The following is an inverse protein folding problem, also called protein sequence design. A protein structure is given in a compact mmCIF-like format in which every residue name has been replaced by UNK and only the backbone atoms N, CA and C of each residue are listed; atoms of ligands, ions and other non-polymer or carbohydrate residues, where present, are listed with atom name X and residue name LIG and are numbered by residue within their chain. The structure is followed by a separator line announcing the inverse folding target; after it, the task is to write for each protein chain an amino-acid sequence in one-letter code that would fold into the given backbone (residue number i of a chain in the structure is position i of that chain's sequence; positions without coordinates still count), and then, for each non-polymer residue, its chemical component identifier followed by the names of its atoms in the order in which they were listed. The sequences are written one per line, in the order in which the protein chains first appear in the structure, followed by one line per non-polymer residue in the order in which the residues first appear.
data_IF_791763202573
#
_entry.id   IF_791763202573
#
_cell.length_a   1.000
_cell.length_b   1.000
_cell.length_c   1.000
_cell.angle_alpha   90.00
_cell.angle_beta   90.00
_cell.angle_gamma   90.00
#
_symmetry.space_group_name_H-M   'P 1'
#
loop_
_entity.id
_entity.type
_entity.pdbx_description
1 polymer ?
#
# COMPACT_ATOMS: atom_id res chain seq x y z
N UNK A 1 14.50 7.05 25.22
CA UNK A 1 13.60 6.76 24.35
C UNK A 1 12.95 7.76 23.49
N UNK A 2 13.15 7.08 21.94
CA UNK A 2 12.44 8.15 21.46
C UNK A 2 11.78 8.93 21.40
N UNK A 3 10.65 10.14 20.77
CA UNK A 3 10.01 10.55 20.80
C UNK A 3 9.03 9.61 19.73
N UNK A 4 7.96 9.26 19.63
CA UNK A 4 6.90 8.87 18.84
C UNK A 4 6.43 9.65 17.51
N UNK A 5 6.71 8.75 16.67
CA UNK A 5 6.32 9.32 15.26
C UNK A 5 4.62 10.01 14.97
N UNK A 6 5.15 11.24 14.44
CA UNK A 6 3.91 12.61 14.34
C UNK A 6 3.84 12.68 13.09
N UNK A 7 2.22 13.12 12.89
CA UNK A 7 1.53 12.97 11.43
C UNK A 7 1.23 14.39 11.55
N UNK A 8 2.04 15.01 10.05
CA UNK A 8 1.29 16.51 10.24
C UNK A 8 0.49 16.53 8.62
N UNK A 9 -1.11 17.58 9.16
CA UNK A 9 -1.73 18.01 8.54
C UNK A 9 -1.22 18.49 7.03
N UNK A 10 -1.45 18.15 6.11
CA UNK A 10 -1.09 19.21 4.60
C UNK A 10 -1.39 20.48 4.91
N UNK A 11 -2.12 21.34 5.35
CA UNK A 11 -2.25 22.65 6.13
C UNK A 11 -1.46 22.92 7.05
N UNK A 12 -0.40 22.30 7.72
CA UNK A 12 0.67 22.57 8.49
C UNK A 12 1.90 22.75 8.12
N UNK A 13 2.28 22.40 6.43
CA UNK A 13 3.59 22.79 5.96
C UNK A 13 3.64 23.01 4.78
N UNK A 14 4.39 23.33 4.35
CA UNK A 14 4.35 23.86 2.65
C UNK A 14 5.93 23.16 2.40
N UNK A 15 5.83 22.82 1.30
CA UNK A 15 6.86 22.32 0.07
C UNK A 15 7.63 23.24 -1.12
N UNK A 16 8.25 23.22 -0.82
CA UNK A 16 8.96 23.46 -2.49
C UNK A 16 9.76 22.19 -2.94
N UNK A 17 9.63 21.71 -4.59
CA UNK A 17 10.03 21.00 -4.83
C UNK A 17 11.42 21.12 -6.35
N UNK A 18 12.77 20.07 -6.63
CA UNK A 18 13.24 20.50 -7.66
C UNK A 18 11.97 19.88 -9.23
N UNK A 19 12.25 20.11 -10.01
CA UNK A 19 11.24 19.95 -11.46
C UNK A 19 11.52 18.35 -11.44
N UNK A 20 12.24 17.44 -10.96
CA UNK A 20 12.28 16.17 -10.62
C UNK A 20 11.45 15.66 -9.91
N UNK A 21 11.12 16.55 -8.85
CA UNK A 21 10.21 15.89 -8.01
C UNK A 21 11.13 16.58 -6.41
N UNK A 22 12.51 16.05 -6.58
CA UNK A 22 13.26 16.04 -5.18
C UNK A 22 12.85 17.59 -4.28
N UNK A 23 12.87 16.80 -2.61
CA UNK A 23 12.65 17.71 -1.63
C UNK A 23 13.68 18.97 -1.61
N UNK A 24 13.71 19.89 -2.02
CA UNK A 24 14.19 21.52 -2.23
C UNK A 24 13.84 22.42 -0.84
N UNK A 25 13.05 22.54 -0.16
CA UNK A 25 12.90 23.12 0.81
C UNK A 25 11.42 23.03 1.32
N UNK A 26 11.03 22.59 2.93
CA UNK A 26 9.83 22.14 3.31
C UNK A 26 9.76 23.51 4.89
N UNK A 27 8.50 24.33 5.24
CA UNK A 27 8.41 24.71 6.20
C UNK A 27 7.27 24.03 6.78
N UNK A 28 7.66 23.47 8.61
CA UNK A 28 6.55 22.97 8.81
C UNK A 28 6.06 23.85 10.18
N UNK A 29 4.78 23.95 10.52
CA UNK A 29 4.55 25.42 10.97
C UNK A 29 3.27 24.80 12.09
N UNK A 30 3.49 24.79 13.56
CA UNK A 30 2.94 24.27 15.03
C UNK A 30 2.11 25.38 15.21
N UNK A 31 1.22 25.67 15.80
CA UNK A 31 0.69 26.47 17.27
C UNK A 31 0.41 26.07 18.23
N UNK A 32 1.15 26.25 19.27
CA UNK A 32 1.42 25.65 20.37
C UNK A 32 1.54 26.55 21.93
N UNK A 33 0.81 26.02 22.98
CA UNK A 33 1.31 27.31 24.21
C UNK A 33 2.77 27.06 24.29
N UNK A 34 3.20 28.10 25.07
CA UNK A 34 4.51 28.49 25.15
C UNK A 34 5.35 27.29 25.80
N UNK A 35 4.50 26.79 26.60
CA UNK A 35 4.92 25.94 28.32
C UNK A 35 5.12 24.35 27.15
N UNK A 36 4.27 24.30 26.56
CA UNK A 36 4.25 22.78 25.63
C UNK A 36 5.37 22.97 24.14
N UNK A 37 6.50 23.87 24.49
CA UNK A 37 7.76 23.83 23.62
C UNK A 37 8.65 23.46 24.64
N UNK A 38 9.64 22.25 24.18
CA UNK A 38 10.76 21.96 24.81
C UNK A 38 11.10 22.68 25.55
N UNK A 39 11.48 22.47 27.39
CA UNK A 39 12.62 23.23 27.93
C UNK A 39 13.75 23.84 27.31
N UNK A 40 14.26 23.46 26.51
CA UNK A 40 15.46 24.01 26.06
C UNK A 40 15.18 24.99 25.19
N UNK A 41 14.10 24.90 24.14
CA UNK A 41 13.36 25.91 23.54
C UNK A 41 12.83 26.84 24.14
N UNK A 42 12.29 27.02 25.06
CA UNK A 42 11.61 27.99 25.99
C UNK A 42 12.88 28.50 26.40
N UNK A 43 14.13 28.28 26.93
CA UNK A 43 14.79 28.69 27.89
C UNK A 43 16.01 30.18 26.40
N UNK A 44 15.77 29.18 25.48
CA UNK A 44 16.75 29.61 24.07
C UNK A 44 15.45 31.47 24.02
N UNK A 45 14.37 31.20 23.54
CA UNK A 45 13.78 32.12 23.59
C UNK A 45 13.64 32.90 24.77
N UNK A 46 13.17 32.72 25.57
CA UNK A 46 13.39 33.55 27.20
C UNK A 46 14.50 34.22 27.11
N UNK A 47 15.81 33.94 26.80
CA UNK A 47 16.99 34.52 26.94
C UNK A 47 17.31 35.43 26.06
N UNK A 48 16.48 35.43 24.93
CA UNK A 48 16.17 36.32 23.56
C UNK A 48 15.53 37.92 24.15
N UNK A 49 15.90 39.01 23.72
CA UNK A 49 16.05 40.29 23.47
C UNK A 49 14.32 40.55 23.76
N UNK A 50 13.19 39.79 23.22
CA UNK A 50 11.82 40.00 23.66
C UNK A 50 10.99 38.89 24.74
N UNK A 51 12.12 38.03 25.06
CA UNK A 51 12.00 36.94 26.38
C UNK A 51 10.63 36.95 27.24
N UNK A 52 10.63 38.24 27.90
CA UNK A 52 9.48 38.88 29.13
C UNK A 52 7.78 38.66 28.36
N UNK A 53 8.11 38.72 26.88
CA UNK A 53 6.47 38.27 26.55
C UNK A 53 6.13 37.06 26.19
N UNK A 54 6.34 36.23 26.41
CA UNK A 54 6.15 34.45 26.37
C UNK A 54 5.90 34.02 27.56
N UNK A 55 4.57 34.30 28.29
CA UNK A 55 3.75 33.56 29.44
C UNK A 55 3.63 32.18 28.93
N UNK A 56 3.65 31.20 30.26
CA UNK A 56 3.19 29.87 29.92
C UNK A 56 1.84 29.65 29.02
N UNK A 57 0.78 30.72 29.21
CA UNK A 57 -0.31 30.08 28.13
C UNK A 57 -0.33 30.99 26.76
N UNK A 58 0.78 31.95 26.57
CA UNK A 58 0.78 32.35 24.73
C UNK A 58 1.30 31.41 23.96
N UNK A 59 -0.08 31.95 23.13
CA UNK A 59 0.20 30.67 21.47
C UNK A 59 1.52 31.03 21.02
N UNK A 60 1.99 30.79 20.87
CA UNK A 60 3.34 30.39 19.76
C UNK A 60 3.37 29.81 18.56
N UNK A 61 3.81 30.70 17.23
CA UNK A 61 4.70 29.77 16.07
C UNK A 61 5.25 29.25 15.84
N UNK A 62 5.98 27.88 15.75
CA UNK A 62 6.81 27.22 16.42
C UNK A 62 6.77 26.59 14.29
N UNK A 63 8.24 26.66 13.79
CA UNK A 63 7.89 27.08 12.59
C UNK A 63 9.88 25.74 12.85
N UNK A 64 10.03 24.88 11.96
CA UNK A 64 10.74 24.28 11.26
C UNK A 64 11.14 24.32 9.61
N UNK A 65 12.02 24.64 9.41
CA UNK A 65 12.19 25.35 7.98
C UNK A 65 13.62 23.95 7.63
N UNK A 66 12.78 23.07 6.22
CA UNK A 66 14.11 22.34 6.11
C UNK A 66 14.92 22.91 4.81
N UNK A 67 15.79 22.80 4.44
CA UNK A 67 16.06 23.16 3.45
C UNK A 67 17.37 22.37 2.78
N UNK A 68 17.13 22.28 1.36
CA UNK A 68 18.66 21.77 0.40
C UNK A 68 19.58 22.51 0.71
N UNK A 69 20.95 22.25 0.83
CA UNK A 69 21.96 23.04 0.86
C UNK A 69 22.78 22.39 -1.11
N UNK A 70 23.64 23.06 -1.14
CA UNK A 70 24.65 23.17 -2.66
C UNK A 70 25.14 21.56 -2.85
N UNK A 71 25.32 21.43 -1.87
CA UNK A 71 26.07 19.73 -1.73
C UNK A 71 25.04 18.65 -1.70
N UNK A 72 23.48 19.22 -1.77
CA UNK A 72 22.78 17.94 -2.10
C UNK A 72 21.94 17.50 -0.65
N UNK A 73 22.55 17.84 0.70
CA UNK A 73 22.53 17.40 1.84
C UNK A 73 21.13 18.24 2.74
N UNK A 74 20.76 17.98 3.31
CA UNK A 74 19.26 19.16 4.20
C UNK A 74 20.04 19.57 5.71
N UNK A 75 19.67 20.34 5.45
CA UNK A 75 19.62 21.67 6.97
C UNK A 75 18.44 21.78 7.51
N UNK A 76 18.30 22.20 8.79
CA UNK A 76 17.09 22.36 9.80
C UNK A 76 17.34 23.73 10.41
N UNK A 77 16.40 24.91 10.34
CA UNK A 77 16.49 25.92 11.18
C UNK A 77 14.85 25.73 11.53
N UNK A 78 15.24 26.29 13.42
CA UNK A 78 14.26 26.03 14.23
C UNK A 78 13.76 28.02 14.17
N UNK A 79 12.66 28.16 14.36
CA UNK A 79 11.96 29.55 14.79
C UNK A 79 10.92 29.51 15.58
N UNK A 80 10.82 30.49 16.72
CA UNK A 80 9.35 30.42 17.65
C UNK A 80 8.95 31.96 17.16
N UNK A 81 7.90 31.85 16.86
CA UNK A 81 7.42 32.89 15.69
C UNK A 81 8.47 34.05 15.01
N UNK A 82 8.95 35.12 15.38
CA UNK A 82 10.23 35.42 14.38
C UNK A 82 11.54 35.78 15.16
N UNK A 83 11.85 34.60 16.26
CA UNK A 83 12.63 34.26 17.38
C UNK A 83 13.72 33.11 16.49
N UNK A 84 14.57 33.72 15.83
CA UNK A 84 15.23 31.87 14.94
C UNK A 84 16.36 31.80 16.23
N UNK A 85 16.02 30.36 16.43
CA UNK A 85 17.46 29.49 17.39
C UNK A 85 17.95 29.73 17.38
N UNK A 86 19.17 29.43 18.09
CA UNK A 86 20.49 29.35 18.10
C UNK A 86 20.74 28.00 17.16
N UNK A 87 22.31 27.50 16.61
CA UNK A 87 22.96 26.83 16.37
C UNK A 87 22.87 25.19 16.70
N UNK A 88 22.37 25.57 18.34
CA UNK A 88 22.28 24.03 18.98
C UNK A 88 21.23 23.92 18.41
N UNK A 89 19.93 24.16 17.69
CA UNK A 89 18.96 24.21 17.26
C UNK A 89 19.26 22.99 15.83
N UNK A 90 19.99 23.57 15.04
CA UNK A 90 19.97 22.85 13.65
C UNK A 90 20.35 21.99 13.60
N UNK A 91 19.80 21.03 12.33
CA UNK A 91 20.42 19.55 12.62
C UNK A 91 20.79 19.52 10.84
N UNK A 92 21.26 18.78 10.36
CA UNK A 92 21.91 18.21 9.02
C UNK A 92 22.35 16.87 8.88
N UNK A 93 21.83 16.66 7.42
CA UNK A 93 21.88 15.21 6.67
C UNK A 93 22.40 15.14 5.70
N UNK A 94 22.59 14.21 5.32
CA UNK A 94 23.19 14.03 4.34
C UNK A 94 22.78 13.52 2.56
N UNK A 95 21.43 13.47 3.03
CA UNK A 95 20.24 13.17 2.15
C UNK A 95 19.17 13.06 2.68
N UNK A 96 18.08 12.73 1.27
CA UNK A 96 16.84 13.01 1.91
C UNK A 96 16.53 11.83 2.76
N UNK A 97 16.82 10.66 2.48
CA UNK A 97 16.64 9.20 2.95
C UNK A 97 16.82 8.69 4.61
N UNK A 98 18.19 10.04 4.76
CA UNK A 98 18.44 10.12 6.15
C UNK A 98 17.65 10.96 7.42
N UNK A 99 16.15 12.04 6.60
CA UNK A 99 15.95 13.06 6.75
C UNK A 99 14.86 12.09 7.83
N UNK A 100 14.54 12.98 9.30
CA UNK A 100 13.75 12.53 10.38
C UNK A 100 12.33 12.69 9.49
N UNK A 101 12.09 13.93 8.58
CA UNK A 101 10.89 14.19 8.28
C UNK A 101 10.51 13.67 6.92
N UNK A 102 9.37 12.98 7.00
CA UNK A 102 8.99 12.52 4.84
C UNK A 102 7.64 12.91 4.61
N UNK A 103 7.77 13.63 3.24
CA UNK A 103 6.62 14.49 2.66
C UNK A 103 6.15 13.81 1.31
N UNK A 104 5.23 12.99 2.16
CA UNK A 104 4.97 11.58 1.30
C UNK A 104 3.51 12.11 0.54
N UNK A 105 3.48 11.98 -0.99
CA UNK A 105 2.60 12.00 -2.17
C UNK A 105 1.71 11.31 -2.53
N UNK A 106 0.90 10.65 -2.77
CA UNK A 106 0.06 9.62 -3.40
C UNK A 106 0.96 9.65 -5.04
N UNK A 107 0.15 10.60 -6.13
CA UNK A 107 1.03 10.93 -7.32
C UNK A 107 1.48 12.20 -7.87
N UNK A 108 2.88 12.43 -7.48
CA UNK A 108 3.79 13.38 -8.22
C UNK A 108 3.43 13.60 -9.11
N UNK A 109 3.07 14.85 -10.08
CA UNK A 109 3.12 15.36 -11.16
C UNK A 109 4.70 16.10 -11.40
N UNK A 110 5.25 16.32 -12.74
CA UNK A 110 6.61 16.76 -12.39
C UNK A 110 6.48 18.16 -12.78
N UNK A 111 7.11 19.40 -12.05
CA UNK A 111 6.79 20.67 -11.82
C UNK A 111 5.62 20.70 -10.50
N UNK A 112 5.37 19.75 -9.79
CA UNK A 112 4.42 20.44 -9.13
C UNK A 112 5.56 20.42 -7.31
N UNK A 113 4.75 20.83 -6.68
CA UNK A 113 5.31 20.96 -5.46
C UNK A 113 4.68 20.21 -3.68
N UNK A 114 2.96 19.60 -4.63
CA UNK A 114 2.29 18.84 -3.69
C UNK A 114 1.81 17.74 -4.67
N UNK A 115 1.51 16.32 -3.83
CA UNK A 115 0.58 15.04 -5.05
C UNK A 115 -0.43 15.43 -5.29
N UNK A 116 -1.16 15.12 -6.07
CA UNK A 116 -2.41 14.77 -6.27
C UNK A 116 -3.30 13.91 -5.80
N UNK A 117 -4.14 13.80 -5.48
CA UNK A 117 -4.95 12.69 -4.01
C UNK A 117 -6.47 11.95 -5.27
N UNK A 118 -6.18 10.41 -4.91
CA UNK A 118 -7.68 9.76 -5.86
C UNK A 118 -8.19 10.28 -6.47
N UNK A 119 -9.15 11.15 -5.06
CA UNK A 119 -10.45 11.73 -5.38
C UNK A 119 -10.41 12.85 -6.67
N UNK A 120 -8.71 13.81 -6.09
CA UNK A 120 -8.65 14.49 -7.47
C UNK A 120 -8.45 14.11 -8.76
N UNK A 121 -7.86 13.10 -8.79
CA UNK A 121 -7.83 12.66 -10.38
C UNK A 121 -9.42 11.80 -10.73
N UNK A 122 -10.10 11.72 -9.74
CA UNK A 122 -11.35 11.60 -10.31
C UNK A 122 -12.34 12.56 -10.21
N UNK A 123 -12.15 13.68 -9.99
CA UNK A 123 -12.94 14.92 -9.90
C UNK A 123 -14.21 15.26 -10.91
N UNK A 124 -13.57 15.01 -12.16
CA UNK A 124 -14.28 15.42 -12.98
C UNK A 124 -15.39 14.51 -12.90
N UNK A 125 -15.24 13.15 -12.72
CA UNK A 125 -16.34 12.08 -12.82
C UNK A 125 -17.04 12.13 -11.45
N UNK A 126 -16.75 12.46 -10.38
CA UNK A 126 -17.71 13.22 -9.06
C UNK A 126 -18.35 14.41 -9.36
N UNK A 127 -17.95 15.37 -10.06
CA UNK A 127 -18.28 16.43 -10.60
C UNK A 127 -19.56 16.07 -11.41
N UNK A 128 -19.66 15.29 -12.26
CA UNK A 128 -20.76 14.47 -13.54
C UNK A 128 -21.89 13.69 -12.63
N UNK A 129 -21.37 13.02 -12.00
CA UNK A 129 -22.03 12.00 -10.43
C UNK A 129 -23.07 12.98 -9.31
N UNK A 130 -22.10 13.46 -9.66
CA UNK A 130 -23.28 14.98 -8.53
C UNK A 130 -24.16 15.78 -9.39
N UNK A 131 -24.03 15.74 -10.22
CA UNK A 131 -24.96 17.01 -11.54
C UNK A 131 -25.99 15.68 -11.55
N UNK A 132 -25.53 14.76 -12.61
CA UNK A 132 -26.63 13.59 -13.00
C UNK A 132 -27.64 13.17 -11.55
N UNK A 133 -26.91 12.98 -10.40
CA UNK A 133 -27.81 12.53 -9.18
C UNK A 133 -28.94 13.53 -8.77
N UNK A 134 -28.51 15.25 -8.70
CA UNK A 134 -29.32 16.05 -8.62
C UNK A 134 -30.52 16.03 -9.50
N UNK A 135 -29.98 15.84 -10.65
CA UNK A 135 -31.25 16.14 -12.34
C UNK A 135 -32.31 14.86 -11.73
N UNK A 136 -31.73 13.71 -11.42
CA UNK A 136 -32.23 12.71 -11.03
C UNK A 136 -33.07 12.90 -10.08
N UNK A 137 -33.22 13.32 -9.08
CA UNK A 137 -33.92 13.73 -7.96
C UNK A 137 -34.77 14.74 -8.31
N UNK A 138 -34.07 15.86 -8.98
CA UNK A 138 -35.22 16.61 -9.21
C UNK A 138 -36.33 16.01 -10.62
N UNK A 139 -36.09 15.73 -11.37
CA UNK A 139 -36.73 14.57 -11.96
C UNK A 139 -37.50 13.44 -11.55
N UNK A 140 -37.30 12.57 -10.60
CA UNK A 140 -37.88 12.01 -9.59
C UNK A 140 -39.14 12.97 -8.86
N UNK A 141 -38.85 14.12 -8.70
CA UNK A 141 -40.04 15.03 -7.87
C UNK A 141 -40.79 15.55 -8.80
N UNK A 142 -40.45 16.06 -9.68
CA UNK A 142 -41.41 16.01 -11.16
C UNK A 142 -41.95 15.21 -11.33
N UNK A 143 -41.71 14.20 -11.69
CA UNK A 143 -42.85 13.11 -11.94
C UNK A 143 -43.96 12.55 -11.11
N UNK A 144 -43.78 12.93 -9.74
CA UNK A 144 -44.75 12.75 -8.59
C UNK A 144 -45.50 13.74 -8.45
N UNK A 145 -44.93 14.79 -9.03
CA UNK A 145 -46.05 16.09 -9.26
C UNK A 145 -47.44 15.80 -10.48
N UNK A 146 -48.25 15.93 -10.28
CA UNK A 146 -49.52 15.54 -11.21
C UNK A 146 -50.59 16.76 -10.85
N UNK A 147 -51.06 16.98 -12.19
CA UNK A 147 -51.86 18.43 -12.09
C UNK A 147 -53.70 17.52 -13.09
N UNK A 148 -54.56 17.15 -12.22
CA UNK A 148 -55.61 17.26 -12.93
C UNK A 148 -56.25 18.59 -13.44
N UNK A 149 -56.31 18.72 -14.97
CA UNK A 149 -57.00 19.25 -15.73
C UNK A 149 -58.62 19.15 -15.44
N UNK A 150 -59.63 19.97 -15.14
CA UNK A 150 -61.30 19.69 -15.35
C UNK A 150 -61.37 20.87 -16.65
N UNK A 151 -62.31 20.16 -17.51
CA UNK A 151 -62.74 21.19 -18.16
C UNK A 151 -64.31 22.08 -17.82
N UNK A 152 -63.58 23.27 -18.10
CA UNK A 152 -64.43 24.03 -17.12
C UNK A 152 -65.79 24.38 -18.40
N UNK A 153 -66.40 23.71 -19.25
CA UNK A 153 -67.54 23.60 -19.85
C UNK A 153 -68.03 22.00 -19.51
N UNK A 154 -67.35 20.93 -18.90
CA UNK A 154 -67.49 19.97 -18.33
C UNK A 154 -68.92 19.69 -17.47
N UNK A 155 -69.45 18.53 -17.11
CA UNK A 155 -70.25 18.21 -16.25
C UNK A 155 -69.82 17.81 -14.84
N UNK A 156 -68.05 17.73 -14.80
CA UNK A 156 -67.48 17.05 -13.42
C UNK A 156 -66.81 18.56 -13.09
N UNK A 157 -67.32 18.77 -11.72
CA UNK A 157 -66.40 20.19 -10.98
C UNK A 157 -65.46 19.91 -10.14
N UNK A 158 -64.61 20.93 -10.20
CA UNK A 158 -63.32 20.71 -9.33
C UNK A 158 -63.78 20.38 -7.93
N UNK A 159 -65.02 20.89 -6.90
CA UNK A 159 -64.84 21.01 -5.59
C UNK A 159 -65.68 19.69 -5.33
N UNK A 160 -66.37 18.60 -6.39
CA UNK A 160 -67.04 17.41 -6.38
C UNK A 160 -65.49 16.62 -6.43
N UNK A 161 -64.46 16.99 -7.42
CA UNK A 161 -63.38 15.89 -7.44
C UNK A 161 -62.90 16.27 -6.19
N UNK A 162 -62.38 17.34 -5.88
CA UNK A 162 -61.46 17.43 -4.42
C UNK A 162 -62.18 17.07 -3.25
N UNK A 163 -63.77 16.51 -3.40
CA UNK A 163 -64.40 16.51 -2.04
C UNK A 163 -64.37 14.64 -1.69
N UNK A 164 -64.58 14.16 -3.12
CA UNK A 164 -64.93 13.00 -3.54
C UNK A 164 -63.57 11.55 -2.66
N UNK A 165 -64.40 10.56 -2.08
CA UNK A 165 -63.44 9.78 -1.89
C UNK A 165 -63.09 8.98 -2.15
N UNK A 166 -61.80 8.07 -2.37
CA UNK A 166 -61.24 7.07 -3.46
C UNK A 166 -62.38 6.46 -3.58
N UNK A 167 -62.64 6.03 -5.30
CA UNK A 167 -63.76 5.19 -5.66
C UNK A 167 -65.27 5.65 -5.84
N UNK A 168 -65.83 7.05 -4.87
CA UNK A 168 -66.76 7.36 -5.56
C UNK A 168 -66.68 7.57 -6.65
N UNK A 169 -68.74 7.57 -6.85
CA UNK A 169 -68.99 7.93 -8.30
C UNK A 169 -69.15 9.15 -8.46
N UNK A 170 -68.72 9.82 -9.93
CA UNK A 170 -69.34 11.30 -9.86
C UNK A 170 -69.94 11.75 -11.42
N UNK A 171 -70.58 12.56 -11.14
CA UNK A 171 -71.48 12.96 -12.42
C UNK A 171 -70.12 13.52 -13.23
N UNK A 172 -69.74 13.02 -15.11
CA UNK A 172 -68.92 13.91 -15.52
C UNK A 172 -69.25 12.76 -17.06
N UNK A 173 -68.34 13.17 -18.33
CA UNK A 173 -68.28 13.09 -19.45
C UNK A 173 -66.45 11.99 -19.66
N UNK A 174 -66.89 11.36 -20.04
CA UNK A 174 -65.21 10.77 -20.53
C UNK A 174 -63.96 11.89 -21.06
N UNK A 175 -63.17 12.25 -20.69
CA UNK A 175 -62.18 13.67 -21.04
C UNK A 175 -62.22 14.53 -20.27
N UNK A 176 -63.66 14.79 -19.60
CA UNK A 176 -64.09 16.38 -18.62
C UNK A 176 -62.71 16.41 -17.40
N UNK A 177 -62.04 15.18 -17.04
CA UNK A 177 -60.91 15.57 -16.14
C UNK A 177 -59.73 14.56 -16.62
N UNK A 178 -58.19 15.22 -17.26
CA UNK A 178 -57.48 14.57 -17.37
C UNK A 178 -56.46 14.86 -16.93
N UNK A 179 -55.36 14.27 -16.61
CA UNK A 179 -54.02 14.06 -15.80
C UNK A 179 -52.78 14.85 -16.56
N UNK A 180 -52.63 15.68 -16.09
CA UNK A 180 -51.37 16.14 -16.48
C UNK A 180 -50.33 15.52 -15.73
N UNK A 181 -49.65 14.70 -16.18
CA UNK A 181 -48.31 14.15 -15.32
C UNK A 181 -46.76 14.58 -16.23
N UNK A 182 -46.31 15.05 -15.90
CA UNK A 182 -44.77 15.10 -16.72
C UNK A 182 -44.15 14.03 -16.69
N UNK A 183 -44.45 12.60 -17.34
CA UNK A 183 -43.94 11.75 -17.55
C UNK A 183 -43.35 11.47 -18.40
N UNK A 184 -41.96 10.87 -18.24
CA UNK A 184 -40.78 10.91 -19.20
C UNK A 184 -39.42 9.79 -18.94
N UNK A 185 -40.58 8.75 -18.67
CA UNK A 185 -39.58 7.52 -17.82
C UNK A 185 -38.51 7.09 -18.58
N UNK A 186 -38.98 7.25 -19.89
CA UNK A 186 -37.25 6.66 -21.19
C UNK A 186 -36.22 7.78 -20.94
N UNK A 187 -36.39 9.15 -20.44
CA UNK A 187 -35.67 9.92 -20.19
C UNK A 187 -34.74 10.04 -18.27
N UNK A 188 -35.41 9.82 -17.52
CA UNK A 188 -35.15 9.34 -16.34
C UNK A 188 -34.19 7.94 -16.21
N UNK A 189 -34.64 6.83 -16.94
CA UNK A 189 -34.25 5.87 -17.14
C UNK A 189 -32.73 5.71 -17.78
N UNK A 190 -32.69 6.68 -19.20
CA UNK A 190 -31.16 6.74 -19.43
C UNK A 190 -30.10 7.27 -18.38
N UNK A 191 -30.74 8.26 -17.67
CA UNK A 191 -30.01 9.20 -16.63
C UNK A 191 -29.37 8.43 -15.67
N UNK A 192 -31.06 7.24 -15.09
CA UNK A 192 -30.42 6.32 -13.73
C UNK A 192 -28.92 5.23 -14.08
N UNK A 193 -28.62 4.89 -15.70
CA UNK A 193 -27.75 4.39 -16.34
C UNK A 193 -26.45 4.95 -16.36
N UNK A 194 -26.48 6.42 -16.84
CA UNK A 194 -25.40 7.25 -16.86
C UNK A 194 -24.50 6.93 -15.58
N UNK A 195 -25.58 7.69 -14.62
CA UNK A 195 -25.28 7.25 -12.93
C UNK A 195 -25.03 5.93 -12.40
N UNK A 196 -24.88 4.76 -12.47
CA UNK A 196 -24.82 3.55 -12.29
C UNK A 196 -23.46 3.57 -13.60
N UNK A 197 -23.01 3.54 -14.79
CA UNK A 197 -21.89 3.68 -15.50
C UNK A 197 -20.69 4.64 -14.71
N UNK A 198 -21.18 5.91 -14.11
CA UNK A 198 -20.16 6.72 -13.36
C UNK A 198 -19.76 5.82 -11.98
N UNK A 199 -20.67 5.61 -11.07
CA UNK A 199 -20.74 4.82 -9.93
C UNK A 199 -19.80 3.52 -10.33
N UNK A 200 -19.86 2.68 -11.61
CA UNK A 200 -19.45 1.95 -11.58
C UNK A 200 -17.54 2.26 -11.88
N UNK A 201 -17.53 2.87 -12.65
CA UNK A 201 -15.97 3.70 -13.43
C UNK A 201 -15.40 4.24 -11.84
N UNK A 202 -15.88 5.12 -11.30
CA UNK A 202 -15.20 5.42 -9.69
C UNK A 202 -14.74 4.10 -8.91
N UNK A 203 -16.46 3.27 -8.76
CA UNK A 203 -16.14 2.34 -8.07
C UNK A 203 -14.64 1.40 -8.24
N UNK A 204 -14.22 1.53 -9.85
CA UNK A 204 -13.09 0.25 -10.12
C UNK A 204 -11.74 0.89 -9.87
N UNK A 205 -12.22 2.63 -9.96
CA UNK A 205 -10.45 3.44 -9.51
C UNK A 205 -10.44 3.34 -8.20
N UNK A 206 -11.47 3.39 -7.48
CA UNK A 206 -11.16 3.19 -5.89
C UNK A 206 -11.14 1.66 -5.24
N UNK A 207 -11.43 0.66 -6.35
CA UNK A 207 -11.68 -0.59 -6.13
C UNK A 207 -12.49 -1.52 -5.10
N UNK A 208 -13.56 -0.61 -5.26
CA UNK A 208 -14.94 -0.92 -4.16
C UNK A 208 -15.50 -2.12 -4.95
N UNK A 209 -15.04 -2.91 -6.12
CA UNK A 209 -16.05 -3.63 -6.98
C UNK A 209 -14.52 -5.10 -6.31
N UNK A 210 -13.26 -4.85 -6.18
CA UNK A 210 -12.49 -6.24 -5.42
C UNK A 210 -12.58 -6.48 -4.19
N UNK A 211 -13.28 -5.33 -3.93
CA UNK A 211 -13.43 -5.89 -2.23
C UNK A 211 -14.56 -6.78 -2.25
N UNK A 212 -15.65 -6.89 -2.95
CA UNK A 212 -17.30 -7.38 -2.65
C UNK A 212 -16.03 -8.77 -3.61
N UNK A 213 -15.80 -9.97 -2.99
CA UNK A 213 -16.08 -11.09 -2.90
C UNK A 213 -17.35 -11.27 -2.93
N UNK A 214 -17.92 -12.17 -4.20
CA UNK A 214 -19.12 -12.97 -4.49
C UNK A 214 -19.64 -13.67 -3.91
N UNK A 215 -20.38 -12.97 -2.66
CA UNK A 215 -20.83 -13.95 -1.54
C UNK A 215 -22.01 -15.20 -2.16
N UNK A 216 -20.48 -16.06 -2.86
CA UNK A 216 -20.82 -17.32 -3.70
C UNK A 216 -20.13 -18.47 -2.89
N UNK A 217 -20.83 -19.69 -2.28
CA UNK A 217 -20.45 -20.56 -1.60
C UNK A 217 -19.18 -21.48 -2.23
N UNK A 218 -18.59 -21.19 -3.35
CA UNK A 218 -17.69 -21.80 -4.00
C UNK A 218 -16.26 -20.18 -4.47
N UNK A 219 -15.94 -19.52 -3.20
CA UNK A 219 -14.46 -19.27 -4.30
C UNK A 219 -13.26 -19.82 -4.49
N UNK A 220 -12.66 -20.35 -5.45
CA UNK A 220 -11.49 -20.82 -5.75
C UNK A 220 -10.71 -20.21 -4.87
N UNK A 221 -9.43 -21.09 -4.72
CA UNK A 221 -8.37 -20.35 -4.19
C UNK A 221 -7.63 -19.63 -5.11
N UNK A 222 -7.74 -20.08 -6.53
CA UNK A 222 -7.31 -19.47 -7.90
C UNK A 222 -8.13 -17.82 -8.28
N UNK A 223 -9.07 -17.64 -7.89
CA UNK A 223 -9.62 -16.94 -7.83
C UNK A 223 -9.22 -15.06 -7.01
N UNK A 224 -9.37 -15.62 -6.11
CA UNK A 224 -9.01 -15.43 -4.42
C UNK A 224 -7.34 -14.67 -4.94
N UNK A 225 -6.38 -15.33 -5.44
CA UNK A 225 -5.36 -15.36 -6.22
C UNK A 225 -4.68 -14.17 -7.31
N UNK A 226 -6.07 -14.55 -8.29
CA UNK A 226 -6.29 -13.90 -9.42
C UNK A 226 -6.86 -12.40 -9.15
N UNK A 227 -7.22 -11.89 -8.14
CA UNK A 227 -8.13 -10.80 -8.00
C UNK A 227 -7.32 -10.09 -7.25
N UNK A 228 -6.61 -10.41 -6.27
CA UNK A 228 -5.31 -10.34 -5.38
C UNK A 228 -3.96 -9.78 -6.33
N UNK A 229 -3.78 -10.34 -7.45
CA UNK A 229 -2.89 -10.36 -8.26
C UNK A 229 -2.91 -8.66 -9.20
N UNK A 230 -4.54 -8.86 -9.92
CA UNK A 230 -5.59 -8.05 -10.43
C UNK A 230 -5.26 -6.38 -10.16
N UNK A 231 -5.61 -6.47 -8.52
CA UNK A 231 -5.16 -5.37 -7.49
C UNK A 231 -3.90 -4.78 -7.38
N UNK A 232 -2.71 -5.93 -7.10
CA UNK A 232 -1.52 -6.11 -7.18
C UNK A 232 -1.09 -5.02 -8.85
N UNK A 233 -1.70 -5.37 -9.54
CA UNK A 233 -1.11 -4.94 -10.64
C UNK A 233 -1.83 -3.33 -10.89
N UNK A 234 -3.20 -3.16 -10.23
CA UNK A 234 -3.64 -1.87 -10.05
C UNK A 234 -2.69 -0.82 -9.28
N UNK A 235 -2.54 -1.52 -8.19
CA UNK A 235 -1.93 -0.20 -6.59
C UNK A 235 -0.35 -0.55 -6.85
N UNK A 236 0.57 -1.54 -7.63
CA UNK A 236 1.87 -2.08 -7.47
C UNK A 236 2.57 -0.72 -7.38
N UNK A 237 2.64 0.43 -8.17
CA UNK A 237 2.86 1.59 -8.05
C UNK A 237 3.22 2.39 -6.45
N UNK A 238 1.67 2.27 -6.18
CA UNK A 238 1.24 3.00 -4.55
C UNK A 238 1.66 2.53 -3.73
N UNK A 239 1.57 0.93 -3.54
CA UNK A 239 2.43 0.17 -2.53
C UNK A 239 3.78 0.38 -2.45
N UNK A 240 4.42 0.28 -3.45
CA UNK A 240 5.71 0.63 -3.63
C UNK A 240 6.38 1.94 -2.90
N UNK A 241 5.33 2.89 -3.39
CA UNK A 241 5.49 4.31 -2.62
C UNK A 241 5.39 4.50 -1.63
N UNK A 242 4.13 3.69 -0.99
CA UNK A 242 3.75 3.61 1.18
C UNK A 242 4.89 2.37 1.18
N UNK A 243 5.51 2.03 0.93
CA UNK A 243 6.70 0.77 1.54
C UNK A 243 7.81 1.69 1.76
N UNK A 244 8.39 2.51 0.74
CA UNK A 244 9.66 3.11 0.45
C UNK A 244 9.46 4.00 1.33
N UNK A 245 8.39 4.86 1.36
CA UNK A 245 8.00 6.33 1.64
C UNK A 245 7.90 6.21 3.38
N UNK A 246 7.38 5.11 3.74
CA UNK A 246 6.68 5.13 5.57
C UNK A 246 7.37 4.42 6.41
N UNK A 247 7.47 2.83 5.29
CA UNK A 247 7.45 1.41 6.16
C UNK A 247 9.29 1.63 6.24
N UNK A 248 9.56 1.40 5.27
CA UNK A 248 11.19 1.40 5.45
C UNK A 248 11.77 2.64 6.65
N UNK A 249 11.61 4.07 6.49
CA UNK A 249 11.75 4.97 7.50
C UNK A 249 11.15 4.31 9.14
N UNK A 250 10.27 3.75 9.35
CA UNK A 250 9.61 3.71 10.19
C UNK A 250 10.27 2.41 10.70
N UNK A 251 10.38 1.63 9.93
CA UNK A 251 11.31 0.29 10.76
C UNK A 251 13.08 0.73 10.78
N UNK A 252 13.43 1.47 10.42
CA UNK A 252 14.83 2.07 10.04
C UNK A 252 15.09 3.20 12.05
N UNK A 253 13.65 3.75 11.74
CA UNK A 253 13.92 4.55 13.34
C UNK A 253 13.40 3.59 14.60
N UNK A 254 12.51 2.06 14.42
CA UNK A 254 12.33 1.64 15.36
C UNK A 254 13.48 0.71 15.53
N UNK A 255 14.21 0.39 14.38
CA UNK A 255 16.02 -0.55 14.81
C UNK A 255 16.71 0.30 15.41
N UNK A 256 16.70 1.56 15.02
CA UNK A 256 17.36 2.65 16.24
C UNK A 256 17.13 2.43 17.29
N UNK A 257 15.63 3.13 17.98
CA UNK A 257 15.16 2.73 19.43
C UNK A 257 15.64 1.43 19.86
N UNK A 258 15.91 0.16 19.43
CA UNK A 258 16.02 -0.80 19.63
C UNK A 258 17.60 -0.91 19.91
N UNK A 259 18.68 -0.41 19.76
CA UNK A 259 19.75 0.02 19.39
C UNK A 259 20.58 -1.20 18.48
N UNK A 260 19.51 -1.61 17.55
CA UNK A 260 20.13 -2.04 16.45
C UNK A 260 20.57 -1.55 15.57
N UNK A 261 21.84 -1.32 15.42
CA UNK A 261 22.27 -0.55 14.00
C UNK A 261 22.87 -1.62 13.14
N UNK A 262 22.01 -1.76 11.49
CA UNK A 262 22.19 -2.45 10.87
C UNK A 262 23.05 -2.23 9.95
N UNK A 263 23.15 -0.58 10.07
CA UNK A 263 24.46 -0.25 9.28
C UNK A 263 25.92 -0.96 9.58
N UNK A 264 26.30 -1.24 8.66
CA UNK A 264 27.45 -1.91 8.87
C UNK A 264 27.47 -3.58 8.48
N UNK A 265 26.39 -4.06 9.14
CA UNK A 265 26.19 -5.43 9.05
C UNK A 265 25.91 -5.87 7.77
N UNK A 266 25.85 -7.11 6.89
CA UNK A 266 25.48 -7.93 5.83
C UNK A 266 24.22 -7.64 5.82
N UNK A 267 23.09 -7.28 6.62
CA UNK A 267 22.12 -7.43 6.85
C UNK A 267 21.14 -6.07 6.01
N UNK A 268 20.40 -6.60 5.51
CA UNK A 268 19.39 -5.58 4.59
C UNK A 268 18.03 -5.83 5.25
N UNK A 269 17.29 -4.92 5.46
CA UNK A 269 16.09 -4.53 5.19
C UNK A 269 15.50 -4.72 4.13
N UNK A 270 14.65 -5.36 4.18
CA UNK A 270 13.45 -5.74 3.41
C UNK A 270 12.14 -5.69 3.82
N UNK A 271 11.15 -5.18 3.38
CA UNK A 271 10.15 -4.54 3.39
C UNK A 271 8.99 -5.62 3.15
N UNK A 272 8.36 -6.77 3.64
CA UNK A 272 7.37 -6.81 2.98
C UNK A 272 6.16 -6.60 3.19
N UNK A 273 4.90 -6.35 2.09
CA UNK A 273 3.76 -5.97 1.98
C UNK A 273 3.31 -6.75 1.97
N UNK A 274 1.57 -6.63 2.35
CA UNK A 274 0.55 -7.77 2.90
C UNK A 274 0.57 -8.30 1.16
N UNK A 275 0.44 -8.52 0.04
CA UNK A 275 0.74 -8.87 -1.53
C UNK A 275 2.29 -10.11 -1.27
N UNK A 276 3.26 -9.29 -0.81
CA UNK A 276 4.41 -10.03 -0.82
C UNK A 276 4.24 -11.21 0.21
N UNK A 277 3.60 -10.72 1.38
CA UNK A 277 2.95 -11.92 2.14
C UNK A 277 2.51 -13.33 1.73
N UNK A 278 1.38 -12.81 0.55
CA UNK A 278 0.21 -13.47 0.15
C UNK A 278 1.26 -14.43 -1.05
N UNK A 279 2.02 -13.32 -1.99
CA UNK A 279 2.86 -14.50 -2.60
C UNK A 279 3.90 -15.09 -1.57
N UNK A 280 4.59 -15.23 -0.88
CA UNK A 280 4.95 -15.89 -0.08
C UNK A 280 4.57 -17.22 0.17
N UNK A 281 3.22 -17.35 0.27
CA UNK A 281 2.63 -18.82 0.14
C UNK A 281 2.86 -19.27 -1.33
N UNK A 282 2.55 -18.15 -2.37
CA UNK A 282 2.90 -18.78 -3.63
C UNK A 282 4.32 -19.20 -4.17
N UNK A 283 5.15 -18.79 -3.64
CA UNK A 283 6.65 -19.05 -3.39
C UNK A 283 6.85 -20.66 -3.01
N UNK A 284 6.03 -20.88 -2.28
CA UNK A 284 5.74 -22.32 -1.43
C UNK A 284 5.40 -23.19 -2.41
N UNK A 285 4.22 -22.66 -3.24
CA UNK A 285 3.28 -23.84 -4.25
C UNK A 285 4.19 -23.67 -5.11
N UNK A 286 4.84 -22.64 -5.41
CA UNK A 286 6.12 -22.68 -7.18
C UNK A 286 6.87 -23.96 -6.36
N UNK A 287 7.80 -23.40 -5.09
CA UNK A 287 8.58 -24.51 -5.05
C UNK A 287 8.68 -25.69 -5.01
N UNK A 288 6.92 -26.50 -4.81
CA UNK A 288 6.06 -27.56 -4.84
C UNK A 288 5.97 -28.31 -6.15
N UNK A 289 5.59 -27.02 -7.45
CA UNK A 289 5.87 -27.30 -8.67
C UNK A 289 7.28 -27.85 -9.29
N UNK A 290 8.11 -26.31 -8.96
CA UNK A 290 9.65 -27.22 -9.24
C UNK A 290 10.11 -27.78 -8.73
N UNK A 291 9.77 -28.75 -7.73
CA UNK A 291 10.24 -30.00 -7.13
C UNK A 291 9.83 -30.68 -7.58
N UNK A 292 8.57 -31.10 -7.94
CA UNK A 292 7.37 -32.00 -8.89
C UNK A 292 8.38 -32.31 -10.39
N UNK A 293 8.64 -30.69 -11.06
CA UNK A 293 9.26 -30.98 -12.01
C UNK A 293 10.74 -31.42 -12.52
N UNK A 294 11.74 -31.26 -11.34
CA UNK A 294 13.03 -31.88 -11.03
C UNK A 294 12.36 -33.19 -10.81
N UNK A 295 11.54 -34.02 -10.16
CA UNK A 295 11.30 -35.34 -9.87
C UNK A 295 11.10 -36.02 -11.64
N UNK A 296 10.34 -35.40 -12.05
CA UNK A 296 10.07 -35.61 -13.54
C UNK A 296 11.70 -35.53 -14.58
N UNK A 297 12.23 -35.04 -14.06
CA UNK A 297 13.83 -34.62 -14.95
C UNK A 297 14.71 -35.66 -14.23
N UNK A 298 14.32 -35.95 -13.09
CA UNK A 298 15.35 -37.47 -12.47
C UNK A 298 15.09 -38.78 -13.26
N UNK A 299 13.97 -39.26 -13.50
CA UNK A 299 13.13 -40.09 -13.95
C UNK A 299 14.10 -39.93 -16.17
N UNK A 300 14.10 -38.58 -16.47
CA UNK A 300 14.09 -38.08 -17.46
C UNK A 300 15.81 -38.70 -18.25
N UNK A 301 16.95 -38.88 -16.48
CA UNK A 301 18.40 -38.35 -16.97
C UNK A 301 18.52 -40.24 -16.94
N UNK A 302 17.87 -41.07 -16.86
CA UNK A 302 17.98 -42.42 -17.49
C UNK A 302 18.03 -42.68 -18.74
N UNK A 303 17.08 -41.72 -19.30
CA UNK A 303 16.91 -41.93 -20.72
C UNK A 303 18.02 -40.87 -21.33
N UNK A 304 18.33 -39.46 -21.09
CA UNK A 304 19.55 -39.09 -21.64
C UNK A 304 20.99 -38.22 -20.05
N UNK A 305 21.72 -39.17 -20.43
CA UNK A 305 22.92 -39.15 -19.72
C UNK A 305 23.63 -37.55 -19.85
N UNK A 306 23.40 -37.07 -20.91
CA UNK A 306 24.49 -36.43 -21.09
C UNK A 306 23.46 -34.87 -20.84
N UNK A 307 22.52 -34.76 -20.06
CA UNK A 307 21.61 -33.74 -19.09
C UNK A 307 22.41 -32.80 -18.43
N UNK A 308 22.68 -32.17 -18.87
CA UNK A 308 23.52 -30.91 -17.50
C UNK A 308 22.29 -30.84 -16.22
N UNK A 309 22.27 -31.72 -15.54
CA UNK A 309 21.35 -31.46 -14.07
C UNK A 309 21.17 -30.29 -14.09
N UNK A 310 22.09 -29.05 -14.02
CA UNK A 310 22.76 -27.75 -12.94
C UNK A 310 21.66 -26.94 -13.81
N UNK A 311 22.22 -27.42 -15.42
CA UNK A 311 21.60 -25.89 -15.81
C UNK A 311 20.15 -26.22 -15.78
N UNK A 312 19.99 -27.21 -15.87
CA UNK A 312 17.91 -27.64 -16.45
C UNK A 312 17.34 -27.34 -14.53
N UNK A 313 18.10 -27.81 -13.86
CA UNK A 313 17.41 -27.12 -12.35
C UNK A 313 17.82 -25.92 -11.98
N UNK A 314 18.65 -24.91 -12.89
CA UNK A 314 18.89 -23.93 -12.62
C UNK A 314 17.59 -22.94 -13.10
N UNK A 315 17.21 -23.50 -14.47
CA UNK A 315 15.96 -22.95 -15.70
C UNK A 315 14.87 -23.40 -14.70
N UNK A 316 14.89 -24.47 -14.24
CA UNK A 316 13.45 -25.08 -13.62
C UNK A 316 13.03 -23.68 -12.68
N UNK A 317 13.80 -23.55 -11.68
CA UNK A 317 13.77 -22.40 -10.58
C UNK A 317 13.54 -20.96 -11.17
N UNK A 318 14.39 -21.16 -12.16
CA UNK A 318 14.42 -19.55 -12.75
C UNK A 318 13.11 -19.43 -13.17
N UNK A 319 12.31 -20.38 -14.38
CA UNK A 319 10.67 -20.73 -14.68
C UNK A 319 9.77 -20.43 -13.66
N UNK A 320 9.75 -20.90 -12.27
CA UNK A 320 8.97 -20.34 -11.50
C UNK A 320 9.49 -19.18 -10.36
N UNK A 321 10.28 -18.58 -11.30
CA UNK A 321 10.45 -17.06 -10.22
C UNK A 321 11.45 -17.48 -8.95
N UNK A 322 11.51 -18.41 -8.87
CA UNK A 322 12.65 -18.63 -7.43
C UNK A 322 14.19 -18.69 -7.67
N UNK A 323 14.68 -17.40 -6.79
CA UNK A 323 16.11 -17.16 -6.96
C UNK A 323 17.06 -18.05 -6.83
N UNK A 324 17.84 -18.14 -7.93
CA UNK A 324 18.70 -19.93 -8.02
C UNK A 324 20.08 -19.46 -6.80
N UNK A 325 20.46 -18.53 -6.80
CA UNK A 325 20.99 -18.45 -5.98
C UNK A 325 20.40 -18.83 -4.00
N UNK A 326 19.34 -18.66 -3.72
CA UNK A 326 19.02 -19.06 -2.35
C UNK A 326 18.54 -21.22 -2.23
N UNK A 327 18.77 -21.34 -3.93
CA UNK A 327 18.34 -23.09 -3.47
C UNK A 327 19.36 -24.14 -4.05
N UNK A 328 20.30 -23.41 -4.31
CA UNK A 328 21.28 -24.03 -5.55
C UNK A 328 22.77 -23.24 -4.59
N UNK A 329 23.61 -25.05 -4.49
CA UNK A 329 24.87 -24.66 -3.78
C UNK A 329 26.09 -23.89 -4.27
N UNK A 330 26.31 -22.84 -4.41
CA UNK A 330 27.57 -22.81 -5.30
C UNK A 330 28.61 -24.17 -5.65
N UNK A 331 28.81 -23.88 -6.79
CA UNK A 331 30.10 -24.92 -7.08
C UNK A 331 31.38 -24.79 -6.26
N UNK A 332 31.90 -23.86 -5.75
CA UNK A 332 32.70 -24.02 -4.25
C UNK A 332 31.99 -24.99 -3.39
N UNK A 333 31.04 -24.84 -2.65
CA UNK A 333 30.13 -25.28 -1.93
C UNK A 333 29.90 -27.07 -2.02
N UNK A 334 29.44 -27.34 -3.42
CA UNK A 334 29.09 -28.82 -4.15
C UNK A 334 30.52 -29.25 -4.14
N UNK A 335 31.90 -28.86 -4.30
CA UNK A 335 32.94 -29.27 -4.47
C UNK A 335 33.56 -29.63 -2.92
N UNK A 336 33.33 -28.74 -2.13
CA UNK A 336 33.74 -28.84 -0.32
C UNK A 336 32.79 -30.21 0.08
N UNK A 337 32.02 -30.37 0.03
CA UNK A 337 30.46 -31.29 0.44
C UNK A 337 30.68 -32.60 -0.15
N UNK A 338 31.23 -32.79 -1.26
CA UNK A 338 32.17 -33.83 -2.16
C UNK A 338 33.49 -34.37 -1.58
N UNK A 339 34.10 -33.85 -1.24
CA UNK A 339 35.52 -33.45 -0.72
C UNK A 339 35.23 -34.45 0.57
N UNK A 340 34.37 -33.94 1.57
CA UNK A 340 34.03 -34.21 2.92
C UNK A 340 33.34 -35.37 2.69
N UNK A 341 32.42 -35.64 2.08
CA UNK A 341 31.41 -37.21 1.49
C UNK A 341 32.49 -37.96 1.00
N UNK A 342 33.62 -37.99 0.38
CA UNK A 342 35.13 -38.92 -0.21
C UNK A 342 35.55 -39.42 1.52
N UNK A 343 36.32 -37.96 2.13
CA UNK A 343 36.97 -38.59 3.20
C UNK A 343 36.13 -39.21 4.41
N UNK A 344 34.85 -38.57 4.30
CA UNK A 344 34.09 -39.24 5.45
C UNK A 344 33.74 -41.21 5.03
N UNK A 345 33.74 -41.45 3.53
CA UNK A 345 33.49 -42.98 3.01
C UNK A 345 35.12 -43.19 3.24
N UNK A 346 35.88 -42.65 3.36
CA UNK A 346 37.43 -43.07 3.31
C UNK A 346 37.62 -43.58 4.86
N UNK A 347 37.26 -42.85 5.51
CA UNK A 347 36.99 -42.90 7.08
C UNK A 347 36.49 -44.09 7.51
N UNK A 348 35.34 -44.30 7.13
CA UNK A 348 33.93 -45.25 7.40
C UNK A 348 34.87 -46.68 6.75
N UNK A 349 35.65 -46.94 5.65
CA UNK A 349 36.29 -47.61 5.03
C UNK A 349 37.84 -48.46 5.96
N UNK A 350 38.42 -47.34 6.21
CA UNK A 350 39.73 -47.44 7.24
C UNK A 350 38.85 -48.47 8.27
N UNK A 351 38.01 -47.51 8.92
CA UNK A 351 37.30 -48.12 10.55
C UNK A 351 36.79 -49.72 10.73
N UNK A 352 36.27 -50.03 9.10
CA UNK A 352 36.12 -51.51 9.00
C UNK A 352 36.87 -52.05 8.64
N UNK A 353 37.97 -52.09 8.28
CA UNK A 353 39.28 -52.52 7.72
C UNK A 353 39.76 -52.64 9.04
N UNK A 354 39.82 -52.12 10.15
CA UNK A 354 40.74 -51.79 11.13
C UNK A 354 39.69 -52.81 12.15
N UNK A 355 38.52 -52.46 12.41
CA UNK A 355 37.66 -53.86 13.53
C UNK A 355 37.64 -55.09 12.51
N UNK A 356 37.86 -55.23 11.01
CA UNK A 356 37.89 -56.77 10.91
C UNK A 356 39.63 -56.98 10.90
N UNK A 357 40.89 -56.38 11.07
CA UNK A 357 41.88 -56.98 11.17
C UNK A 357 42.13 -57.47 12.97
N UNK A 358 40.77 -56.62 14.14
CA UNK A 358 41.55 -56.72 15.57
C UNK A 358 40.67 -57.62 15.49
N UNK A 359 39.40 -58.47 14.94
CA UNK A 359 38.60 -59.53 15.16
C UNK A 359 39.75 -60.83 14.36
N UNK A 360 40.35 -60.40 13.38
CA UNK A 360 41.25 -61.53 12.98
C UNK A 360 42.25 -61.93 14.17
N UNK A 361 42.97 -60.74 14.33
CA UNK A 361 44.19 -60.94 15.28
C UNK A 361 43.62 -61.21 16.59
N UNK A 362 42.59 -61.49 17.45
CA UNK A 362 41.52 -61.91 18.91
C UNK A 362 41.31 -63.01 18.69
N UNK A 363 41.34 -63.73 16.89
CA UNK A 363 41.02 -65.42 16.88
C UNK A 363 42.51 -66.22 16.67
N UNK A 364 43.11 -65.23 16.11
CA UNK A 364 45.04 -66.17 15.87
C UNK A 364 44.96 -66.19 17.35
N UNK A 365 45.04 -65.27 18.31
CA UNK A 365 45.33 -65.05 19.89
C UNK A 365 44.28 -66.24 20.67
N UNK A 366 43.35 -66.33 20.39
CA UNK A 366 42.37 -67.49 20.76
C UNK A 366 42.97 -69.10 20.35
N UNK A 367 43.64 -69.59 19.28
CA UNK A 367 44.01 -70.71 18.65
C UNK A 367 46.13 -70.66 19.66
N UNK A 368 46.50 -69.51 19.48
CA UNK A 368 47.82 -70.40 20.22
C UNK A 368 47.54 -70.17 21.92
N UNK A 369 46.48 -70.18 22.51
CA UNK A 369 46.21 -70.47 24.08
C UNK A 369 45.55 -72.27 24.51
N UNK A 370 44.84 -72.67 23.24
CA UNK A 370 44.95 -74.40 23.38
C UNK A 370 46.10 -75.35 23.59
#
# INVERSE_FOLDING_TARGET
KGKPPRIYNVAQYVVRRTGTGDLKQAIIRECLAFDELEPKVQAAVRNGSEGSRYQPDTKVEYFRQICRNDRGGYELYQYVDKVKLGAEFEGRWADEASLEWRFLTWNLKDGNNYGTGLVEDYAADFGGLSTLSEAQIKGAVLASEFRWLVNPAGMTKVEDLENSENGAALPGQEGDVSLVANSKPGDLAVVGNVVQDYIGRIGRGFLLGSATTRDAERVTAAEIRMQAQELETSFGGTYSSIAVGIQLPMSRWLLRNVNLDVNGTQLKITIVTGLDALSRSGDLDNLRAALQDLAQVGMIKQAVPELNRRAVTAAIFAGHGLPTSKYLLSDEQVAAEQQAAQQAAINAQTASEAATAGVQAGIEQGQQTQ
#
